data_IF_543423958565
#
_entry.id   IF_543423958565
#
_cell.length_a   1.000
_cell.length_b   1.000
_cell.length_c   1.000
_cell.angle_alpha   90.00
_cell.angle_beta   90.00
_cell.angle_gamma   90.00
#
_symmetry.space_group_name_H-M   'P 1'
#
loop_
_entity.id
_entity.type
_entity.pdbx_description
1 polymer ?
#
# COMPACT_ATOMS: atom_id res chain seq x y z
N UNK A 1 22.34 -25.03 -12.73
CA UNK A 1 20.61 -25.61 -12.98
C UNK A 1 20.33 -26.87 -12.08
N UNK A 2 19.30 -26.78 -11.48
CA UNK A 2 18.00 -26.45 -11.83
C UNK A 2 16.64 -27.28 -10.78
N UNK A 3 15.94 -26.34 -10.18
CA UNK A 3 14.76 -26.34 -9.17
C UNK A 3 15.10 -25.31 -8.08
N UNK A 4 14.46 -23.80 -8.43
CA UNK A 4 14.08 -23.08 -7.52
C UNK A 4 12.85 -22.42 -8.31
N UNK A 5 11.75 -22.82 -8.65
CA UNK A 5 10.27 -22.75 -9.03
C UNK A 5 9.14 -23.42 -8.74
N UNK A 6 8.86 -23.63 -7.53
CA UNK A 6 7.38 -24.36 -7.36
C UNK A 6 6.54 -23.91 -5.81
N UNK A 7 7.13 -23.22 -5.22
CA UNK A 7 6.77 -22.52 -4.16
C UNK A 7 5.98 -21.55 -3.86
N UNK A 8 6.39 -20.41 -4.61
CA UNK A 8 5.37 -19.56 -4.76
C UNK A 8 3.90 -19.40 -4.93
N UNK A 9 4.17 -20.04 -6.12
CA UNK A 9 2.19 -20.29 -6.47
C UNK A 9 1.21 -20.73 -5.61
N UNK A 10 1.35 -21.75 -4.41
CA UNK A 10 0.47 -21.99 -3.31
C UNK A 10 -0.11 -21.32 -2.62
N UNK A 11 0.45 -20.19 -2.36
CA UNK A 11 0.35 -19.38 -1.16
C UNK A 11 -1.01 -18.42 -1.35
N UNK A 12 -1.09 -17.99 -2.73
CA UNK A 12 -2.59 -16.98 -3.14
C UNK A 12 -3.79 -17.51 -3.45
N UNK A 13 -3.96 -18.83 -2.87
CA UNK A 13 -5.19 -19.87 -3.09
C UNK A 13 -6.66 -19.02 -2.41
N UNK A 14 -6.27 -18.74 -0.95
CA UNK A 14 -7.16 -18.08 -0.18
C UNK A 14 -8.01 -16.93 -0.45
N UNK A 15 -7.38 -16.20 -0.85
CA UNK A 15 -7.90 -14.44 -1.13
C UNK A 15 -8.50 -14.58 -2.41
N UNK A 16 -9.40 -14.67 -2.25
CA UNK A 16 -10.27 -14.15 -3.88
C UNK A 16 -11.77 -12.96 -2.98
N UNK A 17 -11.86 -11.86 -3.67
CA UNK A 17 -13.11 -11.25 -4.01
C UNK A 17 -13.46 -10.84 -5.16
N UNK A 18 -15.06 -10.76 -4.84
CA UNK A 18 -15.69 -11.40 -6.48
C UNK A 18 -15.71 -9.48 -6.58
N UNK A 19 -15.59 -9.32 -7.81
CA UNK A 19 -15.86 -8.51 -9.01
C UNK A 19 -16.91 -8.91 -9.29
N UNK A 20 -18.26 -8.08 -9.70
CA UNK A 20 -19.55 -7.95 -10.18
C UNK A 20 -19.07 -7.29 -11.28
N UNK A 21 -19.66 -7.75 -12.55
CA UNK A 21 -19.35 -7.18 -13.89
C UNK A 21 -21.19 -6.77 -14.34
N UNK A 22 -20.94 -4.98 -14.63
CA UNK A 22 -22.41 -4.97 -15.09
C UNK A 22 -22.17 -4.91 -16.73
N UNK A 23 -23.29 -5.23 -17.51
CA UNK A 23 -23.00 -5.21 -19.16
C UNK A 23 -24.25 -4.12 -19.79
N UNK A 24 -23.91 -3.62 -20.75
CA UNK A 24 -24.81 -3.00 -21.29
C UNK A 24 -25.25 -1.57 -21.51
N UNK A 25 -25.32 -0.65 -22.52
CA UNK A 25 -25.86 -1.05 -24.22
C UNK A 25 -26.12 -0.10 -24.57
N UNK A 26 -25.98 -0.08 -26.24
CA UNK A 26 -26.17 0.77 -27.24
C UNK A 26 -27.26 2.43 -27.09
N UNK A 27 -26.55 3.61 -28.32
CA UNK A 27 -27.33 3.94 -28.87
C UNK A 27 -26.50 5.03 -29.43
N UNK A 28 -27.15 5.28 -31.08
CA UNK A 28 -27.18 6.15 -31.23
C UNK A 28 -25.97 7.74 -32.45
N UNK A 29 -25.35 7.69 -33.82
CA UNK A 29 -25.07 8.79 -34.20
C UNK A 29 -26.42 9.66 -34.49
N UNK A 30 -26.23 10.69 -35.40
CA UNK A 30 -24.43 11.23 -36.33
C UNK A 30 -25.03 13.12 -36.23
N UNK A 31 -24.01 13.73 -36.33
CA UNK A 31 -24.27 14.95 -36.78
C UNK A 31 -22.71 15.78 -36.89
N UNK A 32 -22.23 15.85 -38.24
CA UNK A 32 -21.37 17.56 -39.21
C UNK A 32 -22.18 18.04 -39.77
N UNK A 33 -22.00 18.55 -40.77
CA UNK A 33 -20.59 20.03 -40.58
C UNK A 33 -20.95 21.23 -40.60
N UNK A 34 -19.66 22.52 -40.46
CA UNK A 34 -20.27 23.48 -40.98
C UNK A 34 -18.41 24.16 -40.85
N UNK A 35 -18.67 24.60 -42.59
CA UNK A 35 -17.52 25.63 -42.96
C UNK A 35 -16.65 26.20 -42.53
N UNK A 36 -14.99 26.99 -43.13
CA UNK A 36 -14.00 27.13 -42.71
C UNK A 36 -14.19 28.74 -42.71
N UNK A 37 -13.61 29.13 -41.79
CA UNK A 37 -13.52 31.29 -41.44
C UNK A 37 -11.67 31.17 -41.88
N UNK A 38 -11.43 32.37 -42.60
CA UNK A 38 -10.89 32.85 -43.28
C UNK A 38 -9.51 33.35 -42.03
N UNK A 39 -8.30 33.57 -42.66
CA UNK A 39 -7.11 33.79 -41.47
C UNK A 39 -6.90 35.38 -40.98
N UNK A 40 -6.70 35.51 -40.06
CA UNK A 40 -6.49 37.31 -39.65
C UNK A 40 -5.00 36.54 -38.41
N UNK A 41 -4.14 37.23 -38.69
CA UNK A 41 -3.35 38.42 -38.03
C UNK A 41 -2.34 37.54 -36.74
N UNK A 42 -1.06 37.73 -36.89
CA UNK A 42 0.67 37.67 -36.53
C UNK A 42 0.38 37.73 -35.18
N UNK A 43 0.02 37.13 -34.14
CA UNK A 43 0.22 37.07 -32.55
C UNK A 43 1.40 37.66 -31.85
N UNK A 44 1.31 38.38 -30.99
CA UNK A 44 2.16 39.39 -29.89
C UNK A 44 3.19 38.35 -29.62
N UNK A 45 4.68 39.06 -29.00
CA UNK A 45 5.26 38.16 -28.44
C UNK A 45 4.77 37.77 -26.79
N UNK A 46 5.49 36.06 -26.74
CA UNK A 46 5.15 35.29 -25.81
C UNK A 46 5.64 36.03 -24.01
N UNK A 47 4.82 35.60 -23.44
CA UNK A 47 4.97 35.80 -22.15
C UNK A 47 6.15 34.99 -21.16
N UNK A 48 6.90 35.38 -19.91
CA UNK A 48 7.88 34.65 -19.55
C UNK A 48 7.47 33.51 -19.06
N UNK A 49 8.71 32.19 -19.11
CA UNK A 49 8.50 31.30 -18.74
C UNK A 49 8.00 30.99 -17.13
N UNK A 50 6.82 30.54 -16.65
CA UNK A 50 6.77 30.15 -15.34
C UNK A 50 7.48 28.92 -14.51
N UNK A 51 8.50 28.99 -13.57
CA UNK A 51 8.93 27.87 -13.07
C UNK A 51 8.32 26.15 -12.68
N UNK A 52 8.41 25.18 -13.85
CA UNK A 52 8.55 24.08 -13.31
C UNK A 52 6.78 23.68 -12.96
N UNK A 53 6.14 23.01 -14.66
CA UNK A 53 4.87 22.26 -14.14
C UNK A 53 4.96 21.27 -13.37
N UNK A 54 4.11 21.06 -13.03
CA UNK A 54 3.95 19.48 -11.69
C UNK A 54 4.11 18.34 -12.16
N UNK A 55 5.32 17.63 -11.60
CA UNK A 55 6.15 16.09 -12.60
C UNK A 55 4.91 15.27 -13.10
N UNK A 56 3.42 15.69 -11.64
CA UNK A 56 2.73 14.37 -12.22
C UNK A 56 1.74 15.03 -13.61
N UNK A 57 2.04 16.01 -13.87
CA UNK A 57 1.07 16.49 -15.54
C UNK A 57 1.20 15.55 -16.55
N UNK A 58 1.79 14.12 -16.90
CA UNK A 58 2.15 13.37 -17.92
C UNK A 58 1.37 12.40 -18.12
N UNK A 59 0.33 12.01 -17.72
CA UNK A 59 -1.00 10.97 -17.97
C UNK A 59 -1.94 12.32 -18.34
N UNK A 60 -2.51 12.39 -19.48
CA UNK A 60 -3.88 13.14 -20.06
C UNK A 60 -4.89 11.39 -19.74
N UNK A 61 -4.95 11.40 -18.89
CA UNK A 61 -6.46 9.86 -18.77
C UNK A 61 -7.64 10.82 -19.11
N UNK A 62 -8.04 10.05 -20.27
CA UNK A 62 -9.39 11.27 -21.16
C UNK A 62 -10.31 11.14 -19.84
N UNK A 63 -10.59 12.45 -19.82
CA UNK A 63 -11.45 12.52 -18.63
C UNK A 63 -13.13 12.27 -19.61
N UNK A 64 -14.02 11.50 -19.40
CA UNK A 64 -15.15 11.31 -19.40
C UNK A 64 -16.02 9.71 -19.10
N UNK A 65 -16.95 10.22 -17.94
CA UNK A 65 -17.63 9.42 -17.56
C UNK A 65 -17.15 8.52 -16.43
N UNK A 66 -16.71 8.62 -15.28
CA UNK A 66 -16.76 8.17 -13.76
C UNK A 66 -17.25 9.55 -13.18
N UNK A 67 -18.51 9.82 -13.46
CA UNK A 67 -18.65 11.08 -12.21
C UNK A 67 -18.93 9.96 -10.77
N UNK A 68 -18.40 10.88 -10.26
CA UNK A 68 -18.52 10.75 -8.74
C UNK A 68 -18.60 9.36 -7.95
N UNK A 69 -18.53 8.56 -7.61
CA UNK A 69 -18.40 7.34 -6.73
C UNK A 69 -17.94 7.86 -5.36
N UNK A 70 -17.95 8.89 -4.62
CA UNK A 70 -18.11 9.28 -3.42
C UNK A 70 -16.78 9.87 -2.87
N UNK A 71 -17.05 11.01 -2.80
CA UNK A 71 -15.99 12.08 -1.71
C UNK A 71 -17.51 12.80 -0.71
N UNK A 72 -17.01 12.00 0.93
CA UNK A 72 -16.82 12.91 1.50
C UNK A 72 -16.10 12.57 3.18
N UNK A 73 -14.93 12.66 2.88
CA UNK A 73 -14.38 12.78 4.26
C UNK A 73 -13.51 14.46 4.14
N UNK A 74 -14.35 15.26 5.08
CA UNK A 74 -13.98 16.05 5.68
C UNK A 74 -14.74 16.03 7.14
N UNK A 75 -14.49 17.13 8.42
CA UNK A 75 -14.16 18.47 8.14
C UNK A 75 -12.99 19.18 8.57
N UNK A 76 -12.50 18.56 9.78
CA UNK A 76 -11.75 18.88 10.53
C UNK A 76 -10.85 18.05 10.80
N UNK A 77 -10.69 16.33 10.90
CA UNK A 77 -9.99 15.26 10.86
C UNK A 77 -10.48 14.00 10.87
N UNK A 78 -11.01 13.73 9.17
CA UNK A 78 -11.31 12.21 9.32
C UNK A 78 -9.99 11.39 8.92
N UNK A 79 -9.22 10.47 9.72
CA UNK A 79 -8.07 10.07 9.93
C UNK A 79 -7.69 9.47 8.46
N UNK A 80 -8.24 8.68 8.21
CA UNK A 80 -7.70 7.90 6.85
C UNK A 80 -9.23 7.82 6.13
N UNK A 81 -9.36 7.64 4.44
CA UNK A 81 -10.36 8.09 3.74
C UNK A 81 -10.58 6.18 3.25
N UNK A 82 -9.77 5.63 3.23
CA UNK A 82 -9.12 4.27 2.94
C UNK A 82 -8.24 3.76 3.42
N UNK A 83 -8.56 2.48 3.12
CA UNK A 83 -7.16 1.61 3.70
C UNK A 83 -5.68 1.50 2.74
N UNK A 84 -5.78 1.77 1.54
CA UNK A 84 -5.47 2.04 0.46
C UNK A 84 -4.19 3.50 0.90
N UNK A 85 -4.96 4.41 1.56
CA UNK A 85 -4.64 5.60 1.79
C UNK A 85 -3.72 5.27 3.04
N UNK A 86 -4.01 4.36 3.78
CA UNK A 86 -3.34 4.42 5.07
C UNK A 86 -2.44 3.83 5.44
N UNK A 87 -2.18 2.55 3.90
CA UNK A 87 -1.04 2.23 3.22
C UNK A 87 -0.17 3.00 2.89
N UNK A 88 -0.13 3.85 2.00
CA UNK A 88 0.51 4.54 1.51
C UNK A 88 0.83 5.27 2.30
N UNK A 89 0.44 6.14 3.13
CA UNK A 89 0.73 7.09 3.88
C UNK A 89 2.04 6.63 4.85
N UNK A 90 1.64 5.17 5.84
CA UNK A 90 2.44 4.57 6.12
C UNK A 90 3.38 3.90 5.83
N UNK A 91 3.78 3.57 4.49
CA UNK A 91 4.64 3.01 3.90
C UNK A 91 5.61 4.92 3.21
N UNK A 92 5.07 5.63 3.09
CA UNK A 92 5.87 7.40 3.44
C UNK A 92 6.70 7.41 4.22
N UNK A 93 5.53 7.43 5.62
CA UNK A 93 6.35 8.15 6.44
C UNK A 93 6.38 7.33 7.81
N UNK A 94 6.58 5.88 7.74
CA UNK A 94 7.54 5.30 8.47
C UNK A 94 9.34 5.04 7.81
N UNK A 95 9.04 5.30 6.31
CA UNK A 95 10.15 5.13 5.94
C UNK A 95 11.06 6.35 5.33
N UNK A 96 10.89 7.31 6.08
CA UNK A 96 10.83 8.95 5.52
C UNK A 96 12.24 8.79 4.90
N UNK A 97 13.16 8.10 4.80
CA UNK A 97 14.34 8.44 3.95
C UNK A 97 14.68 7.44 2.38
N UNK A 98 13.58 6.68 2.54
CA UNK A 98 13.35 6.32 1.00
C UNK A 98 12.18 6.77 0.51
N UNK A 99 12.52 7.00 -1.13
CA UNK A 99 11.69 7.19 -1.92
C UNK A 99 10.72 6.31 -2.48
N UNK A 100 9.78 6.02 -3.23
CA UNK A 100 8.90 4.90 -3.75
C UNK A 100 8.28 5.40 -5.06
N UNK A 101 8.51 4.10 -5.81
CA UNK A 101 7.89 4.48 -6.99
C UNK A 101 6.28 4.36 -6.75
N UNK A 102 5.10 5.25 -8.05
CA UNK A 102 3.65 4.47 -7.87
C UNK A 102 3.60 3.52 -7.86
N UNK A 103 4.23 2.72 -8.61
CA UNK A 103 3.91 1.35 -8.44
C UNK A 103 3.77 0.37 -7.11
N UNK A 104 5.12 0.90 -6.70
CA UNK A 104 5.55 0.07 -5.52
C UNK A 104 4.52 0.36 -4.76
N UNK A 105 4.26 1.88 -4.31
CA UNK A 105 2.65 1.99 -3.16
C UNK A 105 1.84 1.52 -4.13
N UNK A 106 1.32 1.52 -5.22
CA UNK A 106 0.33 0.71 -5.80
C UNK A 106 0.33 -0.77 -5.32
N UNK A 107 1.59 -1.72 -4.84
CA UNK A 107 1.84 -2.94 -4.92
C UNK A 107 1.50 -3.10 -3.16
N UNK A 108 1.93 -2.12 -3.20
CA UNK A 108 1.76 -2.30 -0.89
C UNK A 108 0.45 -2.20 -0.39
N UNK A 109 -0.12 -1.39 -1.38
CA UNK A 109 -2.12 -1.06 -0.91
C UNK A 109 -2.50 -1.86 -1.63
N UNK A 110 -2.24 -3.28 -1.96
CA UNK A 110 -2.66 -4.10 -3.27
C UNK A 110 -4.31 -3.22 -3.85
N UNK A 111 -3.48 -2.36 -5.18
CA UNK A 111 -4.52 -1.17 -5.26
C UNK A 111 -4.37 -1.29 -6.91
N UNK A 112 -4.63 -0.68 -7.70
CA UNK A 112 -5.10 -1.03 -9.45
C UNK A 112 -3.65 0.31 -8.86
N UNK A 113 -2.90 0.36 -10.03
CA UNK A 113 -1.81 1.74 -10.08
C UNK A 113 -3.00 3.20 -10.49
N UNK A 114 -3.96 3.00 -11.13
CA UNK A 114 -4.32 4.29 -11.18
C UNK A 114 -5.41 4.99 -9.83
N UNK A 115 -5.46 4.08 -9.15
CA UNK A 115 -5.94 4.24 -7.67
C UNK A 115 -4.98 4.83 -6.60
N UNK A 116 -3.89 4.20 -6.88
CA UNK A 116 -2.53 4.85 -5.94
C UNK A 116 -2.15 5.92 -6.48
N UNK A 117 -1.62 6.16 -7.71
CA UNK A 117 -1.75 7.58 -8.75
C UNK A 117 -2.45 8.59 -7.96
N UNK A 118 -4.19 8.32 -8.21
CA UNK A 118 -4.79 9.17 -7.59
C UNK A 118 -4.75 8.86 -6.12
N UNK A 119 -4.62 8.64 -5.54
CA UNK A 119 -4.20 8.42 -4.15
C UNK A 119 -2.47 9.51 -3.62
N UNK A 120 -1.70 9.22 -4.56
CA UNK A 120 -0.52 9.94 -4.11
C UNK A 120 -0.66 11.42 -4.91
N UNK A 121 -1.47 11.72 -5.75
CA UNK A 121 -1.61 13.20 -6.27
C UNK A 121 -2.41 13.69 -5.24
N UNK A 122 -2.71 13.22 -4.79
CA UNK A 122 -4.44 13.68 -3.08
C UNK A 122 -2.77 14.14 -2.31
N UNK A 123 -2.15 13.48 -1.53
CA UNK A 123 -1.12 13.73 -0.84
C UNK A 123 -0.44 14.15 -1.64
N UNK A 124 0.35 14.62 -2.23
CA UNK A 124 1.45 15.57 -2.74
C UNK A 124 0.61 16.88 -2.87
N UNK A 125 -0.72 16.99 -3.07
CA UNK A 125 -1.99 18.33 -3.07
C UNK A 125 -2.23 18.70 -1.85
N UNK A 126 -1.94 17.86 -0.96
CA UNK A 126 -2.08 18.14 0.49
C UNK A 126 -0.32 18.51 0.93
N UNK A 127 0.74 18.68 0.42
CA UNK A 127 1.99 19.29 0.72
C UNK A 127 2.48 17.75 2.10
N UNK A 128 1.93 16.68 1.91
CA UNK A 128 2.70 15.84 2.81
C UNK A 128 3.84 15.22 2.30
N UNK A 129 3.22 14.65 0.96
CA UNK A 129 4.90 14.28 0.32
C UNK A 129 5.36 15.08 -1.16
N UNK A 130 6.31 15.04 -1.32
CA UNK A 130 7.10 15.72 -2.66
C UNK A 130 7.11 14.49 -3.89
N UNK A 131 7.31 15.25 -4.90
CA UNK A 131 7.54 13.84 -6.53
C UNK A 131 8.26 14.94 -7.09
N UNK A 132 9.27 13.81 -7.80
CA UNK A 132 9.98 14.26 -8.50
C UNK A 132 10.47 13.22 -9.48
N UNK A 133 10.74 13.53 -10.44
CA UNK A 133 11.44 12.79 -11.70
C UNK A 133 12.68 12.37 -11.60
N UNK A 134 12.81 10.56 -11.58
CA UNK A 134 14.14 10.24 -12.08
C UNK A 134 14.18 9.19 -13.05
N UNK A 135 14.83 9.63 -14.42
CA UNK A 135 14.66 9.43 -15.38
C UNK A 135 12.79 8.97 -16.04
N UNK A 136 12.51 8.18 -16.10
CA UNK A 136 11.33 7.96 -16.89
C UNK A 136 9.85 7.61 -14.98
N UNK A 137 10.70 7.34 -13.90
CA UNK A 137 9.85 7.04 -13.09
C UNK A 137 9.61 8.60 -12.12
N UNK A 138 8.29 8.57 -11.69
CA UNK A 138 8.00 9.07 -10.59
C UNK A 138 8.23 8.64 -9.33
N UNK A 139 8.97 9.43 -8.60
CA UNK A 139 9.67 9.25 -7.13
C UNK A 139 9.05 10.21 -6.10
N UNK A 140 8.10 8.91 -5.44
CA UNK A 140 7.25 10.29 -3.95
C UNK A 140 7.73 9.95 -2.66
N UNK A 141 8.22 10.71 -1.89
CA UNK A 141 8.84 10.81 -0.65
C UNK A 141 7.87 11.82 0.31
N UNK A 142 7.59 11.29 1.54
CA UNK A 142 7.46 12.27 2.97
C UNK A 142 8.22 13.77 3.12
N UNK A 143 7.14 14.13 3.25
CA UNK A 143 7.80 15.64 3.76
C UNK A 143 7.53 16.13 5.28
N UNK A 144 9.38 15.44 5.92
CA UNK A 144 9.67 16.07 6.71
C UNK A 144 9.98 17.49 7.56
N UNK A 145 9.63 18.03 6.72
CA UNK A 145 10.06 19.51 6.83
C UNK A 145 8.27 19.84 7.17
N UNK A 146 7.56 19.66 7.35
CA UNK A 146 6.00 19.61 7.87
C UNK A 146 5.83 19.63 8.89
N UNK A 147 4.76 20.48 9.85
CA UNK A 147 4.20 20.39 11.81
C UNK A 147 3.66 19.00 11.83
N UNK A 148 3.03 18.10 10.89
CA UNK A 148 2.37 16.97 10.57
C UNK A 148 3.16 15.93 10.01
N UNK A 149 4.24 16.09 10.01
CA UNK A 149 5.27 14.65 9.92
C UNK A 149 4.94 14.14 11.03
N UNK A 150 5.54 14.40 12.24
CA UNK A 150 5.58 13.67 13.16
C UNK A 150 4.66 13.08 13.85
N UNK A 151 3.53 13.73 14.33
CA UNK A 151 2.45 13.46 14.95
C UNK A 151 1.54 12.01 13.83
N UNK A 152 1.50 12.09 12.04
CA UNK A 152 0.54 11.57 11.45
C UNK A 152 1.45 10.24 11.84
N UNK A 153 2.92 10.21 11.68
CA UNK A 153 4.34 8.91 11.62
C UNK A 153 3.73 8.28 12.81
N UNK A 154 3.52 8.75 13.96
CA UNK A 154 3.22 8.12 15.61
C UNK A 154 1.62 7.67 15.18
N UNK A 155 0.74 8.23 14.81
CA UNK A 155 -0.77 7.61 14.23
C UNK A 155 -0.91 6.54 13.31
N UNK A 156 0.41 6.66 12.06
CA UNK A 156 0.50 5.32 10.97
C UNK A 156 1.18 4.28 12.28
N UNK A 157 1.77 4.36 12.75
CA UNK A 157 2.58 3.45 13.55
C UNK A 157 2.17 2.71 14.43
N UNK A 158 0.79 3.64 15.02
CA UNK A 158 0.35 2.55 15.79
C UNK A 158 -1.11 1.75 15.23
N UNK A 159 -1.36 2.34 13.93
CA UNK A 159 -2.48 1.84 13.46
C UNK A 159 -2.32 0.99 11.90
N UNK A 160 -1.33 1.14 10.73
CA UNK A 160 -1.33 0.46 9.83
C UNK A 160 0.70 0.06 9.97
N UNK A 161 0.94 1.01 10.92
CA UNK A 161 2.58 0.15 11.09
C UNK A 161 3.07 -1.33 11.31
N UNK A 162 2.14 -2.17 12.28
CA UNK A 162 2.82 -3.42 12.12
C UNK A 162 3.04 -4.15 10.70
N UNK A 163 2.41 -3.52 9.37
CA UNK A 163 3.03 -4.32 8.01
C UNK A 163 4.34 -3.56 7.35
N UNK A 164 4.68 -2.79 7.89
CA UNK A 164 5.44 -1.77 7.92
C UNK A 164 6.85 -1.87 8.08
N UNK A 165 6.65 -1.77 9.74
CA UNK A 165 7.73 -2.37 10.57
C UNK A 165 8.47 -3.15 10.87
N UNK A 166 7.70 -4.56 10.72
CA UNK A 166 7.80 -5.78 11.50
C UNK A 166 8.60 -6.19 10.35
N UNK A 167 8.56 -6.18 8.77
CA UNK A 167 9.44 -6.79 7.58
C UNK A 167 10.50 -6.29 7.62
N UNK A 168 11.41 -4.68 8.11
CA UNK A 168 12.29 -4.05 7.72
C UNK A 168 13.10 -4.73 8.89
N UNK A 169 12.46 -5.50 10.17
CA UNK A 169 13.50 -6.11 11.55
C UNK A 169 13.64 -7.41 10.84
N UNK A 170 12.48 -8.20 10.19
CA UNK A 170 12.81 -9.78 9.94
C UNK A 170 13.58 -9.88 8.86
N UNK A 171 13.61 -8.97 7.85
CA UNK A 171 14.85 -8.76 6.53
C UNK A 171 15.95 -9.22 6.94
N UNK A 172 16.68 -10.24 6.14
CA UNK A 172 17.86 -10.74 6.54
C UNK A 172 17.64 -11.85 7.01
N UNK A 173 16.85 -12.17 7.84
CA UNK A 173 16.91 -13.53 8.58
C UNK A 173 16.90 -15.03 7.96
N UNK A 174 17.50 -15.29 7.65
CA UNK A 174 17.69 -17.00 7.00
C UNK A 174 16.36 -17.88 7.40
N UNK A 175 16.16 -18.35 6.64
CA UNK A 175 15.43 -19.31 7.04
C UNK A 175 13.75 -19.05 7.56
N UNK A 176 13.58 -17.45 7.20
CA UNK A 176 12.07 -17.58 7.42
C UNK A 176 11.46 -17.81 5.48
N UNK A 177 10.72 -18.59 5.42
CA UNK A 177 10.03 -18.88 4.15
C UNK A 177 8.61 -17.88 3.91
N UNK A 178 7.95 -17.41 5.14
CA UNK A 178 7.25 -16.89 4.56
C UNK A 178 6.73 -16.31 6.74
N UNK A 179 5.80 -14.69 6.26
CA UNK A 179 5.44 -14.14 7.83
C UNK A 179 3.87 -13.79 7.60
N UNK A 180 3.60 -13.89 8.66
CA UNK A 180 1.99 -13.21 8.79
C UNK A 180 1.62 -12.46 9.70
N UNK A 181 0.79 -11.36 9.79
CA UNK A 181 0.11 -10.68 10.95
C UNK A 181 -1.21 -11.69 11.15
N UNK A 182 -1.68 -11.78 12.04
CA UNK A 182 -2.59 -12.48 12.95
C UNK A 182 -3.35 -12.33 13.80
N UNK A 183 -4.41 -12.68 14.05
CA UNK A 183 -5.07 -12.29 16.00
C UNK A 183 -5.58 -10.57 15.45
N UNK A 184 -5.90 -10.25 16.50
CA UNK A 184 -6.85 -9.31 17.01
C UNK A 184 -6.35 -7.83 15.33
N UNK A 185 -4.99 -7.58 15.60
CA UNK A 185 -4.65 -6.50 14.47
C UNK A 185 -4.92 -7.14 13.14
N UNK A 186 -5.10 -7.93 12.65
CA UNK A 186 -5.51 -8.45 11.46
C UNK A 186 -7.00 -8.59 11.17
N UNK A 187 -7.54 -9.09 11.93
CA UNK A 187 -8.86 -9.09 12.02
C UNK A 187 -9.66 -7.55 11.96
N UNK A 188 -8.84 -6.45 12.63
CA UNK A 188 -9.73 -5.46 12.59
C UNK A 188 -9.09 -4.84 11.22
N UNK A 189 -7.34 -5.05 10.62
CA UNK A 189 -7.03 -4.95 9.05
C UNK A 189 -8.39 -5.14 7.83
N UNK A 190 -8.60 -6.19 8.29
CA UNK A 190 -10.25 -7.05 7.45
C UNK A 190 -11.33 -6.75 7.38
N UNK A 191 -11.31 -5.70 8.43
CA UNK A 191 -12.83 -4.60 8.44
C UNK A 191 -13.80 -5.42 9.64
N UNK A 192 -13.17 -6.15 10.22
CA UNK A 192 -13.97 -6.77 11.65
C UNK A 192 -14.15 -5.29 12.76
N UNK A 193 -15.39 -5.62 13.04
CA UNK A 193 -15.25 -4.82 14.37
C UNK A 193 -14.55 -5.34 15.73
N UNK A 194 -14.19 -4.12 16.62
CA UNK A 194 -13.73 -4.26 17.81
C UNK A 194 -12.93 -3.51 18.57
N UNK A 195 -12.43 -3.97 19.76
CA UNK A 195 -11.43 -2.59 20.32
C UNK A 195 -10.21 -2.23 19.63
N UNK A 196 -9.72 -1.81 20.22
CA UNK A 196 -7.66 -1.65 19.62
C UNK A 196 -7.19 -2.81 20.14
N UNK A 197 -6.67 -3.18 18.84
CA UNK A 197 -5.75 -4.21 18.78
C UNK A 197 -4.66 -4.14 19.76
N UNK A 198 -4.25 -5.24 21.32
CA UNK A 198 -3.33 -4.69 22.02
C UNK A 198 -2.15 -5.27 21.29
N UNK A 199 -1.95 -6.60 21.49
CA UNK A 199 -0.42 -6.82 21.08
C UNK A 199 -1.15 -7.08 19.54
N UNK A 200 0.65 -7.53 18.97
CA UNK A 200 0.72 -7.59 17.47
C UNK A 200 1.18 -9.26 17.53
N UNK A 201 0.32 -10.06 16.65
CA UNK A 201 0.57 -11.52 16.66
C UNK A 201 1.73 -11.88 15.60
N UNK A 202 2.74 -12.39 15.32
CA UNK A 202 3.40 -12.90 14.09
C UNK A 202 3.71 -14.06 14.46
N UNK A 203 3.29 -14.74 13.01
CA UNK A 203 3.49 -16.20 12.70
C UNK A 203 4.47 -16.31 11.42
N UNK A 204 5.71 -16.78 12.18
CA UNK A 204 6.73 -16.98 11.04
C UNK A 204 6.75 -18.43 10.60
N UNK A 205 6.76 -18.67 9.48
CA UNK A 205 6.74 -20.02 8.18
C UNK A 205 8.56 -20.47 8.19
N UNK A 206 8.86 -21.12 8.34
CA UNK A 206 9.94 -22.03 8.29
C UNK A 206 10.65 -22.45 9.46
N UNK A 207 12.35 -22.26 8.83
CA UNK A 207 13.02 -23.02 9.94
C UNK A 207 14.26 -22.04 10.19
N UNK A 208 14.13 -20.48 10.96
CA UNK A 208 14.96 -19.49 11.22
C UNK A 208 15.60 -19.84 12.12
N UNK A 209 16.48 -18.72 12.64
CA UNK A 209 17.40 -18.72 14.04
C UNK A 209 16.34 -18.18 15.18
N UNK A 210 16.03 -18.70 16.01
CA UNK A 210 14.81 -18.41 17.43
C UNK A 210 15.18 -17.06 17.83
N UNK A 211 16.43 -17.29 18.27
CA UNK A 211 17.08 -15.77 19.14
C UNK A 211 16.60 -14.35 18.30
N UNK A 212 17.46 -14.23 16.71
CA UNK A 212 17.33 -13.53 15.68
C UNK A 212 15.75 -13.15 15.75
N UNK A 213 14.74 -14.38 15.69
CA UNK A 213 13.06 -13.74 15.16
C UNK A 213 12.87 -12.85 16.28
N UNK A 214 13.19 -13.73 17.78
CA UNK A 214 12.52 -13.31 19.15
C UNK A 214 13.25 -11.73 19.06
N UNK A 215 14.62 -11.18 18.95
CA UNK A 215 15.21 -10.09 18.90
C UNK A 215 14.42 -9.03 17.81
N UNK A 216 14.41 -9.83 16.69
CA UNK A 216 13.74 -8.70 15.94
C UNK A 216 11.78 -8.19 16.60
N UNK A 217 11.40 -8.82 16.44
CA UNK A 217 10.03 -8.95 16.99
C UNK A 217 10.14 -7.73 18.31
N UNK A 218 11.32 -7.83 19.17
CA UNK A 218 11.04 -6.98 19.89
C UNK A 218 11.52 -5.58 19.73
N UNK A 219 12.65 -5.77 19.13
CA UNK A 219 13.10 -4.02 18.24
C UNK A 219 11.52 -3.76 17.79
N UNK A 220 10.96 -4.52 17.17
CA UNK A 220 9.84 -4.01 16.33
C UNK A 220 8.98 -3.80 17.26
N UNK A 221 8.64 -4.01 18.51
CA UNK A 221 7.82 -3.94 19.52
C UNK A 221 7.94 -2.63 20.13
N UNK A 222 9.15 -2.28 20.42
CA UNK A 222 9.54 -0.87 20.98
C UNK A 222 9.11 0.50 19.63
N UNK A 223 9.78 -0.17 18.42
CA UNK A 223 9.48 0.99 17.67
C UNK A 223 7.79 0.74 17.17
N UNK A 224 7.05 0.40 17.68
CA UNK A 224 5.18 0.02 17.28
C UNK A 224 4.46 0.55 18.54
N UNK A 225 5.51 0.65 19.60
CA UNK A 225 4.96 1.01 21.49
C UNK A 225 3.84 -0.42 22.00
N UNK A 226 4.09 -1.39 21.02
CA UNK A 226 3.37 -2.54 21.09
C UNK A 226 3.75 -3.96 21.55
N UNK A 227 3.79 -5.05 22.38
CA UNK A 227 4.53 -6.21 22.41
C UNK A 227 4.49 -6.85 20.93
N UNK A 228 5.02 -7.55 20.22
CA UNK A 228 5.10 -8.29 18.79
C UNK A 228 5.29 -9.51 19.48
N UNK A 229 4.12 -10.93 19.31
CA UNK A 229 4.62 -12.30 19.82
C UNK A 229 4.86 -13.18 18.38
N UNK A 230 5.88 -13.44 18.51
CA UNK A 230 6.13 -14.29 17.34
C UNK A 230 5.64 -15.70 17.60
N UNK A 231 5.37 -16.58 16.56
CA UNK A 231 5.16 -17.78 16.90
C UNK A 231 5.73 -18.49 15.62
N UNK A 232 6.80 -19.42 15.56
CA UNK A 232 7.24 -20.10 14.67
C UNK A 232 6.71 -21.54 14.19
N UNK A 233 6.74 -21.99 12.76
CA UNK A 233 5.69 -23.15 12.58
C UNK A 233 7.14 -23.60 11.25
N UNK A 234 7.30 -24.65 11.10
CA UNK A 234 7.96 -25.34 10.06
C UNK A 234 7.00 -25.18 8.48
N UNK A 235 7.49 -25.12 7.62
CA UNK A 235 6.75 -24.98 6.48
C UNK A 235 5.73 -26.55 6.01
N UNK A 236 6.64 -27.51 6.85
CA UNK A 236 6.26 -28.85 6.72
C UNK A 236 4.32 -28.61 7.70
N UNK A 237 4.57 -28.42 8.43
CA UNK A 237 2.86 -27.84 9.75
C UNK A 237 2.59 -27.16 9.37
N UNK A 238 2.74 -26.06 8.60
CA UNK A 238 1.49 -25.08 7.77
C UNK A 238 1.29 -25.88 6.63
N UNK A 239 2.12 -26.66 5.80
CA UNK A 239 1.30 -27.19 4.76
C UNK A 239 0.32 -28.36 5.70
N UNK A 240 0.45 -29.11 6.48
CA UNK A 240 -0.38 -29.28 6.66
C UNK A 240 -1.52 -29.15 8.42
N UNK A 241 -1.34 -27.62 8.08
CA UNK A 241 -2.88 -27.17 8.89
C UNK A 241 -3.70 -28.07 8.38
N UNK A 242 -4.43 -28.52 8.53
CA UNK A 242 -5.38 -29.37 8.67
C UNK A 242 -5.70 -29.89 9.52
N UNK A 243 -4.22 -30.36 9.90
CA UNK A 243 -4.15 -31.32 11.00
C UNK A 243 -3.65 -31.08 12.20
N UNK A 244 -3.37 -29.87 12.44
CA UNK A 244 -3.12 -29.26 14.06
C UNK A 244 -4.22 -27.98 14.17
N UNK A 245 -5.25 -28.31 15.01
CA UNK A 245 -6.23 -28.08 15.47
C UNK A 245 -5.98 -26.43 15.24
N UNK A 246 -4.76 -25.92 15.57
CA UNK A 246 -4.33 -24.63 15.74
C UNK A 246 -3.89 -23.94 14.70
N UNK A 247 -3.60 -24.79 13.63
CA UNK A 247 -2.86 -23.90 12.66
C UNK A 247 -4.22 -24.35 11.39
N UNK A 248 -5.28 -25.14 11.43
CA UNK A 248 -6.28 -24.90 11.00
C UNK A 248 -7.55 -23.89 11.68
N UNK A 249 -7.50 -23.48 12.42
CA UNK A 249 -8.54 -22.76 13.50
C UNK A 249 -7.39 -20.62 12.41
N UNK A 250 -6.28 -20.68 12.81
CA UNK A 250 -5.45 -19.83 12.27
C UNK A 250 -5.66 -19.46 10.63
N UNK A 251 -5.62 -20.35 9.90
CA UNK A 251 -6.00 -20.35 8.81
C UNK A 251 -7.19 -19.87 8.05
N UNK A 252 -7.89 -20.43 8.96
CA UNK A 252 -9.14 -19.67 9.01
C UNK A 252 -10.00 -18.30 9.45
N UNK A 253 -8.81 -17.73 9.98
CA UNK A 253 -9.51 -16.22 10.27
C UNK A 253 -8.02 -15.45 9.53
N UNK A 254 -8.28 -14.12 9.61
CA UNK A 254 -7.61 -13.07 8.78
C UNK A 254 -6.08 -13.29 8.72
N UNK A 255 -5.79 -13.00 8.19
CA UNK A 255 -4.12 -12.98 7.88
C UNK A 255 -3.47 -12.43 6.73
N UNK A 256 -2.35 -11.31 6.95
CA UNK A 256 -2.09 -10.57 6.44
C UNK A 256 -0.23 -11.05 6.44
N UNK A 257 -0.29 -10.58 4.58
CA UNK A 257 0.88 -11.40 4.45
C UNK A 257 1.89 -10.27 4.92
N UNK A 258 3.31 -10.44 5.31
CA UNK A 258 4.15 -9.42 5.32
C UNK A 258 5.28 -9.41 4.18
N UNK A 259 5.53 -8.39 3.40
CA UNK A 259 6.63 -8.73 2.35
C UNK A 259 7.95 -8.55 2.82
N UNK A 260 8.37 -9.71 2.87
CA UNK A 260 10.50 -9.60 3.23
C UNK A 260 11.29 -8.68 2.00
N UNK A 261 11.08 -8.76 1.23
CA UNK A 261 11.73 -8.85 -0.05
C UNK A 261 12.07 -7.14 -0.76
N UNK A 262 11.53 -6.02 0.49
CA UNK A 262 11.81 -4.79 0.09
C UNK A 262 12.49 -3.60 1.12
N UNK A 263 13.55 -4.45 1.56
CA UNK A 263 14.39 -3.78 2.06
C UNK A 263 16.06 -3.72 1.18
N UNK A 264 15.96 -2.88 0.36
CA UNK A 264 17.19 -2.18 -0.68
C UNK A 264 16.99 -1.08 -0.85
#
# INVERSE_FOLDING_TARGET
MEKRRSVGRDIRRVAKISAVSNTGCRHGCPGEPGEPGEPGEPGEPGEPCEPGGDPLSFIRIRDSIIAYVNIKAPTLAPLFRSDAQGEILARLFLNPDRSFTISDLARAAHTPYSSAHREVSRIAKMGLASTSKRGQAVEVRARRDTPAFRPLAELLGLTYGPAVVIPHHLAGIVGIDAAFLYGSWAARRAGEPGDAPGDIDLLIVGNPPRGQVYEASRTAGITLARAVNPRIVSAAAWKAADTDPFLRTLSERPLVHLDLLETS
#
